data_IF_695004216457
#
_entry.id   IF_695004216457
#
_cell.length_a   1.000
_cell.length_b   1.000
_cell.length_c   1.000
_cell.angle_alpha   90.00
_cell.angle_beta   90.00
_cell.angle_gamma   90.00
#
_symmetry.space_group_name_H-M   'P 1'
#
loop_
_entity.id
_entity.type
_entity.pdbx_description
1 polymer ?
#
# COMPACT_ATOMS: atom_id res chain seq x y z
N UNK A 1 -24.50 17.85 -7.13
CA UNK A 1 -23.92 16.87 -8.14
C UNK A 1 -23.73 15.78 -6.39
N UNK A 2 -24.07 14.26 -7.36
CA UNK A 2 -23.75 13.00 -6.52
C UNK A 2 -22.18 12.68 -6.47
N UNK A 3 -21.76 11.99 -5.78
CA UNK A 3 -20.65 11.29 -5.56
C UNK A 3 -20.71 9.64 -4.78
N UNK A 4 -20.27 8.85 -5.59
CA UNK A 4 -19.82 7.73 -4.90
C UNK A 4 -18.75 7.29 -4.27
N UNK A 5 -18.52 6.06 -3.10
CA UNK A 5 -17.63 5.94 -2.05
C UNK A 5 -17.62 4.40 -2.16
N UNK A 6 -16.91 3.89 -2.91
CA UNK A 6 -16.68 1.99 -3.15
C UNK A 6 -15.72 1.49 -2.52
N UNK A 7 -16.48 0.71 -1.72
CA UNK A 7 -15.03 0.03 -1.04
C UNK A 7 -14.71 -1.36 -2.43
N UNK A 8 -13.61 -1.71 -1.77
CA UNK A 8 -13.21 -2.35 -2.92
C UNK A 8 -13.54 -4.15 -2.80
N UNK A 9 -12.88 -4.88 -1.13
CA UNK A 9 -13.09 -5.74 -1.15
C UNK A 9 -14.41 -6.56 -0.71
N UNK A 10 -15.10 -7.26 -1.20
CA UNK A 10 -16.08 -7.83 -1.53
C UNK A 10 -17.54 -6.79 -2.04
N UNK A 11 -17.02 -5.53 -2.60
CA UNK A 11 -17.48 -4.72 -3.48
C UNK A 11 -17.43 -4.93 -5.18
N UNK A 12 -16.14 -5.04 -5.08
CA UNK A 12 -15.19 -4.83 -6.69
C UNK A 12 -14.94 -6.67 -6.61
N UNK A 13 -13.72 -6.88 -5.55
CA UNK A 13 -13.27 -8.21 -5.63
C UNK A 13 -13.75 -9.20 -4.66
N UNK A 14 -13.48 -10.30 -5.08
CA UNK A 14 -13.55 -11.15 -3.89
C UNK A 14 -12.21 -12.32 -4.15
N UNK A 15 -11.61 -11.77 -3.11
CA UNK A 15 -10.26 -12.31 -2.94
C UNK A 15 -9.18 -11.82 -4.14
N UNK A 16 -8.76 -12.66 -4.94
CA UNK A 16 -8.10 -12.42 -6.34
C UNK A 16 -8.63 -11.90 -7.13
N UNK A 17 -10.53 -12.51 -7.27
CA UNK A 17 -10.95 -12.61 -8.45
C UNK A 17 -11.79 -11.04 -8.26
N UNK A 18 -12.29 -10.27 -9.79
CA UNK A 18 -13.59 -9.20 -9.57
C UNK A 18 -14.50 -10.09 -10.02
N UNK A 19 -15.52 -9.33 -9.26
CA UNK A 19 -16.69 -9.83 -9.10
C UNK A 19 -17.60 -9.80 -10.29
N UNK A 20 -18.35 -10.56 -10.64
CA UNK A 20 -19.05 -10.28 -12.32
C UNK A 20 -19.90 -9.37 -11.98
N UNK A 21 -19.85 -8.41 -13.25
CA UNK A 21 -20.40 -7.51 -13.44
C UNK A 21 -20.47 -6.03 -12.60
N UNK A 22 -19.39 -6.34 -11.41
CA UNK A 22 -18.72 -4.89 -11.52
C UNK A 22 -17.86 -4.10 -12.09
N UNK A 23 -17.19 -4.23 -13.26
CA UNK A 23 -17.08 -3.61 -13.88
C UNK A 23 -18.01 -2.65 -14.93
N UNK A 24 -18.74 -3.82 -15.26
CA UNK A 24 -20.00 -3.16 -16.32
C UNK A 24 -20.60 -1.79 -15.36
N UNK A 25 -21.15 -2.04 -14.15
CA UNK A 25 -21.52 -1.25 -13.42
C UNK A 25 -21.01 0.43 -12.49
N UNK A 26 -19.53 -0.11 -12.46
CA UNK A 26 -18.73 0.88 -11.90
C UNK A 26 -18.75 1.81 -13.10
N UNK A 27 -18.15 1.37 -14.22
CA UNK A 27 -18.24 2.10 -15.42
C UNK A 27 -19.34 2.84 -15.71
N UNK A 28 -20.42 2.57 -15.90
CA UNK A 28 -22.20 3.18 -16.00
C UNK A 28 -21.91 4.00 -15.28
N UNK A 29 -21.73 4.08 -13.39
CA UNK A 29 -21.23 4.87 -12.71
C UNK A 29 -20.67 6.22 -13.09
N UNK A 30 -19.34 6.18 -13.46
CA UNK A 30 -18.24 7.07 -13.82
C UNK A 30 -18.75 7.93 -14.93
N UNK A 31 -19.90 7.63 -15.65
CA UNK A 31 -20.22 8.24 -16.66
C UNK A 31 -21.41 9.10 -16.22
N UNK A 32 -21.79 8.78 -14.88
CA UNK A 32 -22.86 9.95 -14.92
C UNK A 32 -22.70 10.74 -13.11
N UNK A 33 -20.97 10.25 -12.81
CA UNK A 33 -21.27 10.50 -11.48
C UNK A 33 -19.81 10.79 -10.86
N UNK A 34 -19.25 11.46 -10.21
CA UNK A 34 -18.01 11.21 -9.18
C UNK A 34 -17.61 10.23 -8.59
N UNK A 35 -17.00 8.98 -8.69
CA UNK A 35 -16.43 7.80 -8.23
C UNK A 35 -15.29 7.82 -7.35
N UNK A 36 -15.25 7.65 -6.12
CA UNK A 36 -13.67 7.65 -5.34
C UNK A 36 -13.74 5.83 -4.89
N UNK A 37 -12.80 4.99 -5.20
CA UNK A 37 -12.36 4.04 -4.44
C UNK A 37 -11.78 4.14 -3.42
N UNK A 38 -12.19 3.69 -2.17
CA UNK A 38 -11.84 3.50 -0.39
C UNK A 38 -11.72 2.14 -0.42
N UNK A 39 -10.45 1.98 0.28
CA UNK A 39 -9.98 0.82 1.41
C UNK A 39 -9.31 1.21 2.31
N UNK A 40 -9.63 -0.07 3.35
CA UNK A 40 -8.60 0.25 4.79
C UNK A 40 -7.62 -0.70 4.41
N UNK A 41 -6.99 -1.51 3.44
CA UNK A 41 -6.03 -1.76 3.33
C UNK A 41 -4.55 -0.43 2.78
N UNK A 42 -3.62 -0.97 3.66
CA UNK A 42 -2.55 -0.43 3.74
C UNK A 42 -1.16 -1.10 3.16
N UNK A 43 -1.58 -2.14 2.67
CA UNK A 43 -0.32 -2.33 1.97
C UNK A 43 0.24 -2.51 0.38
N UNK A 44 -0.83 -1.88 -0.44
CA UNK A 44 -0.55 -1.43 -1.51
C UNK A 44 -0.68 0.37 -1.40
N UNK A 45 0.19 0.55 -2.41
CA UNK A 45 -0.19 1.99 -2.89
C UNK A 45 -0.97 2.36 -3.54
N UNK A 46 -1.78 3.32 -3.73
CA UNK A 46 -2.50 3.66 -4.53
C UNK A 46 -2.65 3.45 -6.07
N UNK A 47 -1.52 3.68 -6.39
CA UNK A 47 -0.77 3.67 -7.97
C UNK A 47 -0.82 1.62 -7.86
N UNK A 48 -0.91 1.14 -6.89
CA UNK A 48 -1.01 -1.02 -7.20
C UNK A 48 -2.39 -0.87 -7.30
N UNK A 49 -3.38 -0.15 -6.60
CA UNK A 49 -4.71 -0.48 -6.40
C UNK A 49 -5.35 0.09 -7.66
N UNK A 50 -5.28 1.29 -8.24
CA UNK A 50 -5.86 1.96 -9.52
C UNK A 50 -5.17 0.69 -10.74
N UNK A 51 -3.59 0.17 -10.85
CA UNK A 51 -3.44 -0.70 -11.89
C UNK A 51 -4.65 -2.42 -12.13
N UNK A 52 -4.46 -2.33 -10.44
CA UNK A 52 -5.48 -4.20 -10.01
C UNK A 52 -6.52 -3.41 -10.89
N UNK A 53 -7.55 -2.29 -10.59
CA UNK A 53 -8.75 -1.78 -11.15
C UNK A 53 -9.14 -1.18 -12.43
N UNK A 54 -7.88 -1.29 -13.51
CA UNK A 54 -7.61 -0.61 -14.20
C UNK A 54 -7.50 -2.33 -15.40
N UNK A 55 -6.33 -3.09 -14.64
CA UNK A 55 -6.58 -4.86 -15.21
C UNK A 55 -7.66 -5.30 -15.05
N UNK A 56 -8.48 -5.11 -14.65
CA UNK A 56 -10.00 -5.80 -14.01
C UNK A 56 -10.96 -4.95 -14.92
N UNK A 57 -10.61 -4.37 -16.01
CA UNK A 57 -11.61 -3.23 -17.04
C UNK A 57 -12.24 -2.31 -16.19
N UNK A 58 -11.73 -1.48 -15.30
CA UNK A 58 -12.70 -0.33 -14.78
C UNK A 58 -11.84 1.10 -14.49
N UNK A 59 -12.15 1.89 -15.34
CA UNK A 59 -11.50 3.01 -15.70
C UNK A 59 -10.95 3.74 -14.15
N UNK A 60 -9.82 3.62 -13.55
CA UNK A 60 -9.76 3.91 -12.56
C UNK A 60 -8.41 4.95 -12.55
N UNK A 61 -8.21 6.38 -12.02
CA UNK A 61 -7.03 6.87 -12.09
C UNK A 61 -6.15 6.95 -10.45
N UNK A 62 -4.99 6.62 -10.09
CA UNK A 62 -4.47 7.46 -8.67
C UNK A 62 -5.29 8.39 -8.55
N UNK A 63 -5.30 9.13 -8.29
CA UNK A 63 -6.26 10.19 -7.72
C UNK A 63 -7.65 9.89 -7.28
N UNK A 64 -8.53 8.26 -7.86
CA UNK A 64 -9.72 7.79 -7.78
C UNK A 64 -9.63 7.46 -6.61
N UNK A 65 -8.18 6.87 -5.92
CA UNK A 65 -8.11 5.80 -4.95
C UNK A 65 -7.77 6.48 -3.22
N UNK A 66 -8.60 6.13 -2.29
CA UNK A 66 -8.40 6.73 -0.77
C UNK A 66 -7.77 5.50 -0.08
N UNK A 67 -6.49 4.90 -0.04
CA UNK A 67 -6.00 3.58 0.88
C UNK A 67 -6.37 4.61 2.15
N UNK A 68 -5.63 3.28 3.13
CA UNK A 68 -5.71 3.48 5.03
C UNK A 68 -4.38 4.53 4.73
N UNK A 69 -3.12 4.15 4.06
CA UNK A 69 -2.14 4.71 4.50
C UNK A 69 -1.73 5.67 3.17
N UNK A 70 -2.71 5.86 2.33
CA UNK A 70 -2.63 7.25 1.98
C UNK A 70 -3.54 8.76 2.97
N UNK A 71 -4.75 7.91 3.38
CA UNK A 71 -5.07 8.84 3.98
C UNK A 71 -4.26 9.24 5.67
N UNK A 72 -3.73 8.14 6.43
CA UNK A 72 -2.47 8.20 7.00
C UNK A 72 -1.86 9.46 7.19
N UNK A 73 -0.67 9.33 5.54
CA UNK A 73 -0.17 10.10 5.46
C UNK A 73 -0.25 11.76 5.08
N UNK A 74 -1.61 11.66 4.78
CA UNK A 74 -2.15 13.29 3.82
C UNK A 74 -2.25 13.89 5.96
N UNK A 75 -2.99 13.21 6.67
CA UNK A 75 -3.38 13.51 7.48
C UNK A 75 -2.81 13.58 8.70
N UNK A 76 -0.94 13.20 8.95
CA UNK A 76 -0.41 13.64 9.37
C UNK A 76 0.42 15.14 8.81
N UNK A 77 0.57 14.82 7.04
CA UNK A 77 0.78 15.99 6.59
C UNK A 77 0.28 17.36 7.03
N UNK A 78 -1.12 17.00 6.72
CA UNK A 78 -1.84 18.06 7.35
C UNK A 78 -1.76 18.84 8.82
N UNK A 79 -1.91 18.20 9.61
CA UNK A 79 -1.59 18.06 11.35
C UNK A 79 -0.14 18.46 11.51
N UNK A 80 0.43 18.36 10.94
CA UNK A 80 2.02 18.29 11.94
C UNK A 80 3.07 18.72 10.65
N UNK A 81 2.48 19.01 9.53
CA UNK A 81 3.72 19.42 8.14
C UNK A 81 4.30 17.71 7.98
N UNK A 82 5.37 18.06 7.22
CA UNK A 82 6.69 17.12 7.02
C UNK A 82 7.05 16.13 7.88
N UNK A 83 7.42 15.14 7.84
CA UNK A 83 7.68 14.49 9.31
C UNK A 83 8.56 13.18 9.28
N UNK A 84 10.10 12.95 10.25
CA UNK A 84 10.20 11.75 10.31
C UNK A 84 9.42 10.18 10.69
N UNK A 85 9.06 9.64 10.06
CA UNK A 85 8.29 9.01 10.80
C UNK A 85 8.63 6.94 10.42
N UNK A 86 8.78 6.56 12.02
CA UNK A 86 8.95 5.27 11.81
C UNK A 86 7.96 4.14 11.26
N UNK A 87 7.24 3.59 10.52
CA UNK A 87 6.16 2.83 9.78
C UNK A 87 6.14 1.68 10.65
N UNK A 88 5.25 0.96 11.06
CA UNK A 88 4.68 -0.28 10.94
C UNK A 88 3.80 -0.83 9.82
N UNK A 89 4.09 -1.34 8.52
CA UNK A 89 3.23 -1.97 7.19
C UNK A 89 3.95 -2.46 6.14
N UNK A 90 3.81 -2.64 4.77
CA UNK A 90 4.46 -3.26 3.94
C UNK A 90 4.57 -1.60 2.95
N UNK A 91 5.49 -1.88 1.66
CA UNK A 91 5.69 -0.97 0.92
C UNK A 91 4.95 -0.22 0.37
N UNK A 92 3.51 -0.32 0.66
CA UNK A 92 2.73 0.23 0.06
C UNK A 92 2.81 1.58 0.82
N UNK A 93 2.31 1.48 2.39
CA UNK A 93 2.36 2.51 3.33
C UNK A 93 3.69 3.20 3.16
N UNK A 94 4.61 2.86 2.90
CA UNK A 94 5.72 3.49 2.81
C UNK A 94 5.99 4.49 1.80
N UNK A 95 5.55 3.73 0.99
CA UNK A 95 5.50 4.73 -1.19
C UNK A 95 4.73 5.88 -0.32
N UNK A 96 3.56 5.55 0.17
CA UNK A 96 2.51 6.69 0.65
C UNK A 96 2.77 8.02 1.48
N UNK A 97 3.80 7.64 2.47
CA UNK A 97 4.57 8.44 3.24
C UNK A 97 5.20 9.36 2.67
N UNK A 98 6.17 8.48 1.68
CA UNK A 98 7.29 9.06 1.04
C UNK A 98 6.67 10.26 0.32
N UNK A 99 5.68 10.14 -0.72
CA UNK A 99 4.63 10.89 -1.60
C UNK A 99 4.24 11.96 -1.18
N UNK A 100 3.94 12.23 0.51
CA UNK A 100 3.37 12.69 1.09
C UNK A 100 4.33 13.91 1.32
N UNK A 101 6.28 13.06 1.61
CA UNK A 101 7.28 14.18 1.61
C UNK A 101 7.54 13.87 3.26
N UNK A 102 6.83 12.86 3.62
CA UNK A 102 7.47 12.18 4.99
C UNK A 102 8.83 11.62 4.80
N UNK A 103 9.75 11.76 5.80
CA UNK A 103 11.35 11.08 5.79
C UNK A 103 11.07 9.69 6.51
N UNK A 104 11.36 8.62 5.60
CA UNK A 104 11.41 7.50 7.17
C UNK A 104 12.44 7.41 7.55
N UNK A 105 12.02 6.91 9.35
CA UNK A 105 13.36 6.82 9.94
C UNK A 105 14.04 5.21 9.97
N UNK A 106 15.30 5.25 9.59
CA UNK A 106 16.07 4.11 9.22
C UNK A 106 15.87 3.30 10.08
N UNK A 107 15.45 1.87 10.77
CA UNK A 107 15.16 1.21 11.62
C UNK A 107 16.94 1.19 12.46
N UNK A 108 16.50 0.98 14.02
CA UNK A 108 17.77 1.05 14.96
C UNK A 108 18.80 0.07 14.35
N UNK A 109 18.84 -0.55 13.46
CA UNK A 109 19.85 -1.72 13.01
C UNK A 109 20.17 -1.29 11.12
N UNK A 110 19.82 -0.31 10.24
CA UNK A 110 19.80 -0.23 9.24
C UNK A 110 18.85 -0.72 8.13
N UNK A 111 18.20 -1.56 8.99
CA UNK A 111 17.83 -2.78 7.76
C UNK A 111 15.93 -2.50 7.55
N UNK A 112 15.79 -2.33 6.94
CA UNK A 112 14.03 -2.44 6.58
C UNK A 112 13.55 -3.91 6.78
N UNK A 113 12.44 -5.00 6.92
CA UNK A 113 12.48 -6.27 6.46
C UNK A 113 11.83 -6.05 5.88
N UNK A 114 11.73 -6.15 4.80
CA UNK A 114 11.28 -5.88 2.98
C UNK A 114 10.31 -7.19 3.42
N UNK A 115 9.37 -7.32 2.55
CA UNK A 115 8.58 -8.50 2.27
C UNK A 115 9.53 -9.57 1.29
N UNK A 116 9.58 -10.48 2.12
CA UNK A 116 9.63 -11.81 1.15
C UNK A 116 8.62 -12.35 0.19
N UNK A 117 9.32 -11.49 -1.07
CA UNK A 117 8.17 -11.96 -2.05
C UNK A 117 8.45 -13.50 -2.48
N UNK A 118 7.21 -14.36 -2.74
CA UNK A 118 6.78 -15.69 -3.65
C UNK A 118 7.63 -16.76 -3.16
N UNK A 119 7.16 -17.43 -2.40
CA UNK A 119 6.80 -18.78 -3.10
C UNK A 119 7.41 -19.87 -3.77
N UNK A 120 8.89 -20.05 -3.58
CA UNK A 120 9.40 -21.07 -4.41
C UNK A 120 10.33 -21.43 -3.46
N UNK A 121 10.42 -23.17 -3.09
CA UNK A 121 10.92 -23.45 -2.02
C UNK A 121 12.45 -23.71 -2.11
N UNK A 122 12.92 -24.34 -1.12
CA UNK A 122 14.50 -24.63 -0.32
C UNK A 122 15.78 -23.91 0.56
N UNK A 123 15.85 -24.09 1.11
CA UNK A 123 17.50 -23.59 1.56
C UNK A 123 17.54 -23.31 2.74
N UNK A 124 17.67 -24.13 3.50
CA UNK A 124 17.96 -23.90 4.93
C UNK A 124 19.56 -23.67 4.84
N UNK A 125 20.57 -22.64 5.01
CA UNK A 125 22.15 -22.29 5.36
C UNK A 125 22.23 -21.48 6.67
N UNK A 126 22.28 -22.23 7.79
CA UNK A 126 23.19 -22.19 8.60
C UNK A 126 24.27 -21.30 8.64
N UNK A 127 24.72 -20.16 9.31
CA UNK A 127 26.37 -19.53 9.42
C UNK A 127 26.11 -18.67 10.48
N UNK A 128 26.72 -19.72 11.58
CA UNK A 128 27.20 -19.55 12.74
C UNK A 128 28.61 -18.80 12.77
N UNK A 129 28.83 -17.42 13.73
CA UNK A 129 29.98 -16.41 13.76
C UNK A 129 30.40 -16.05 15.08
N UNK A 130 30.20 -16.51 16.23
CA UNK A 130 31.24 -16.40 17.16
C UNK A 130 32.55 -15.80 17.21
N UNK A 131 32.90 -14.53 17.61
CA UNK A 131 34.17 -14.12 17.43
C UNK A 131 34.19 -12.82 18.74
N UNK A 132 34.86 -13.53 19.62
CA UNK A 132 35.26 -13.00 20.88
C UNK A 132 36.38 -11.98 20.99
N UNK A 133 36.33 -10.16 21.52
CA UNK A 133 37.31 -9.82 22.06
C UNK A 133 38.08 -10.31 23.00
N UNK A 134 39.25 -10.27 22.31
CA UNK A 134 40.86 -10.49 23.18
C UNK A 134 41.49 -9.88 22.41
N UNK A 135 42.29 -8.40 22.93
CA UNK A 135 43.70 -8.44 23.02
C UNK A 135 43.57 -7.23 23.99
N UNK A 136 44.38 -7.34 24.71
CA UNK A 136 44.76 -6.08 25.58
C UNK A 136 46.45 -5.88 25.40
N UNK A 137 47.22 -5.15 24.70
CA UNK A 137 48.56 -4.97 25.27
C UNK A 137 48.42 -3.33 25.13
#
# INVERSE_FOLDING_TARGET
>A
MKAYILDLDGVIFRGSEVIAGAPYAVNRLLDSARVVFLTNNSTQSRGTVSARLNASGIRCRESDVITAGYAAAVHIRKRYGAQKIYPIGEAGLIRELKAEGHKIYPGRDGGWVEDRKDGSGEGCGESGGEGRDEDAV
#
